data_IF_893798638502
#
_entry.id   IF_893798638502
#
_cell.length_a   1.000
_cell.length_b   1.000
_cell.length_c   1.000
_cell.angle_alpha   90.00
_cell.angle_beta   90.00
_cell.angle_gamma   90.00
#
_symmetry.space_group_name_H-M   'P 1'
#
loop_
_entity.id
_entity.type
_entity.pdbx_description
1 polymer ?
#
# COMPACT_ATOMS: atom_id res chain seq x y z
N UNK A 1 -18.58 -10.82 17.43
CA UNK A 1 -19.14 -11.12 16.32
C UNK A 1 -18.69 -9.96 14.85
N UNK A 2 -18.12 -10.41 13.93
CA UNK A 2 -18.21 -9.15 12.75
C UNK A 2 -19.82 -9.18 11.73
N UNK A 3 -20.00 -8.21 11.10
CA UNK A 3 -21.32 -8.14 10.39
C UNK A 3 -20.18 -8.08 8.90
N UNK A 4 -20.39 -9.02 7.93
CA UNK A 4 -19.88 -8.66 6.76
C UNK A 4 -20.77 -8.18 5.34
N UNK A 5 -20.94 -6.54 5.70
CA UNK A 5 -21.74 -5.95 4.94
C UNK A 5 -21.08 -5.92 3.39
N UNK A 6 -22.35 -5.96 2.54
CA UNK A 6 -21.89 -5.91 1.06
C UNK A 6 -23.52 -5.54 0.53
N UNK A 7 -23.54 -5.83 -1.05
CA UNK A 7 -24.68 -5.08 -1.60
C UNK A 7 -25.96 -6.01 -1.12
N UNK A 8 -26.25 -7.40 -1.10
CA UNK A 8 -27.14 -8.02 -0.60
C UNK A 8 -27.50 -7.84 1.05
N UNK A 9 -26.23 -7.70 1.60
CA UNK A 9 -26.78 -7.69 3.22
C UNK A 9 -26.32 -6.21 3.63
N UNK A 10 -27.80 -5.86 3.86
CA UNK A 10 -28.15 -4.24 3.94
C UNK A 10 -28.23 -3.87 5.67
N UNK A 11 -28.22 -4.96 6.53
CA UNK A 11 -28.17 -4.77 7.85
C UNK A 11 -27.11 -3.71 8.79
N UNK A 12 -27.99 -2.97 9.45
CA UNK A 12 -26.72 -1.86 10.43
C UNK A 12 -26.32 -2.51 11.68
N UNK A 13 -24.70 -2.53 11.72
CA UNK A 13 -24.38 -2.87 12.98
C UNK A 13 -22.79 -2.34 13.16
N UNK A 14 -22.73 -2.02 14.33
CA UNK A 14 -21.65 -1.50 15.50
C UNK A 14 -20.00 -1.68 14.39
N UNK A 15 -19.92 -2.76 14.27
CA UNK A 15 -18.84 -3.41 14.00
C UNK A 15 -18.94 -4.08 12.60
N UNK A 16 -18.42 -3.44 11.18
CA UNK A 16 -18.79 -3.92 9.72
C UNK A 16 -17.03 -3.88 9.36
N UNK A 17 -16.41 -3.90 10.33
CA UNK A 17 -14.50 -4.51 9.40
C UNK A 17 -13.75 -4.84 10.64
N UNK A 18 -12.72 -5.84 10.35
CA UNK A 18 -11.92 -6.27 10.79
C UNK A 18 -10.57 -6.65 10.19
N UNK A 19 -9.20 -6.90 11.25
CA UNK A 19 -8.38 -6.81 10.36
C UNK A 19 -7.80 -8.08 10.84
N UNK A 20 -7.13 -8.63 9.71
CA UNK A 20 -6.31 -9.90 9.53
C UNK A 20 -5.43 -10.26 8.92
N UNK A 21 -4.00 -10.69 9.45
CA UNK A 21 -3.09 -11.17 8.23
C UNK A 21 -2.28 -9.28 8.36
N UNK A 22 -2.49 -8.51 8.71
CA UNK A 22 -2.52 -7.24 7.89
C UNK A 22 -2.96 -6.93 6.78
N UNK A 23 -4.71 -7.03 6.61
CA UNK A 23 -5.32 -6.69 5.94
C UNK A 23 -6.73 -6.21 6.41
N UNK A 24 -7.19 -5.37 5.99
CA UNK A 24 -8.13 -4.97 7.13
C UNK A 24 -9.58 -5.79 5.61
N UNK A 25 -10.28 -6.24 5.85
CA UNK A 25 -12.13 -6.84 5.88
C UNK A 25 -12.97 -5.63 5.99
N UNK A 26 -13.17 -5.33 4.94
CA UNK A 26 -14.47 -3.88 5.13
C UNK A 26 -15.34 -4.28 4.02
N UNK A 27 -16.85 -3.38 3.63
CA UNK A 27 -17.07 -3.38 2.54
C UNK A 27 -16.69 -2.26 2.10
N UNK A 28 -16.85 -2.87 0.09
CA UNK A 28 -15.66 -1.63 -0.26
C UNK A 28 -16.58 -1.78 -1.99
N UNK A 29 -16.16 -0.85 -2.74
CA UNK A 29 -16.80 -0.99 -4.02
C UNK A 29 -15.83 -1.46 -4.68
N UNK A 30 -16.07 -2.44 -5.88
CA UNK A 30 -15.57 -3.22 -6.65
C UNK A 30 -16.15 -3.37 -7.84
N UNK A 31 -15.35 -3.29 -9.12
CA UNK A 31 -15.94 -3.01 -10.21
C UNK A 31 -16.01 -4.42 -10.93
N UNK A 32 -16.99 -4.91 -11.62
CA UNK A 32 -16.96 -5.56 -12.34
C UNK A 32 -16.37 -6.11 -13.93
N UNK A 33 -16.05 -6.61 -14.56
CA UNK A 33 -15.52 -6.87 -16.13
C UNK A 33 -16.33 -5.70 -17.03
N UNK A 34 -17.20 -5.51 -16.59
CA UNK A 34 -18.63 -4.91 -17.16
C UNK A 34 -18.56 -3.74 -17.03
N UNK A 35 -18.03 -2.97 -16.21
CA UNK A 35 -18.01 -1.75 -15.68
C UNK A 35 -18.84 -1.44 -14.70
N UNK A 36 -19.84 -2.41 -14.06
CA UNK A 36 -20.58 -2.59 -12.94
C UNK A 36 -20.12 -1.90 -11.88
N UNK A 37 -20.09 -1.30 -10.78
CA UNK A 37 -19.89 -1.00 -9.51
C UNK A 37 -21.12 -1.87 -8.68
N UNK A 38 -20.19 -2.67 -7.68
CA UNK A 38 -20.90 -3.23 -6.82
C UNK A 38 -20.02 -2.89 -5.10
N UNK A 39 -20.87 -3.19 -4.17
CA UNK A 39 -20.85 -3.33 -2.73
C UNK A 39 -20.14 -4.52 -2.80
N UNK A 40 -18.49 -5.25 -2.16
CA UNK A 40 -18.42 -6.49 -1.45
C UNK A 40 -17.79 -6.49 0.07
N UNK A 41 -17.67 -7.34 0.43
CA UNK A 41 -16.65 -7.22 1.71
C UNK A 41 -14.93 -7.91 1.50
N UNK A 42 -14.25 -6.99 0.94
CA UNK A 42 -13.06 -7.30 0.33
C UNK A 42 -11.75 -6.50 1.42
N UNK A 43 -10.89 -7.48 1.02
CA UNK A 43 -9.80 -6.87 2.28
C UNK A 43 -8.99 -6.36 1.66
N UNK A 44 -8.00 -4.70 2.22
CA UNK A 44 -7.11 -4.29 1.70
C UNK A 44 -5.78 -4.02 2.61
N UNK A 45 -4.85 -3.53 2.06
CA UNK A 45 -4.13 -2.91 3.94
C UNK A 45 -4.36 -2.44 4.49
N UNK A 46 -3.92 -2.98 6.03
CA UNK A 46 -4.45 -2.56 6.96
C UNK A 46 -4.03 -0.92 7.33
N UNK A 47 -4.95 -0.12 7.87
CA UNK A 47 -4.38 0.99 8.86
C UNK A 47 -2.66 0.63 9.57
N UNK A 48 -2.97 -0.56 9.76
CA UNK A 48 -1.68 -0.90 11.04
C UNK A 48 -0.05 -1.21 10.01
N UNK A 49 -0.84 -2.47 9.15
CA UNK A 49 0.15 -2.55 7.91
C UNK A 49 0.61 -1.13 7.62
N UNK A 50 0.07 -0.39 6.89
CA UNK A 50 0.52 0.60 5.71
C UNK A 50 1.09 1.84 7.17
N UNK A 51 0.86 2.21 8.27
CA UNK A 51 1.57 2.72 8.56
C UNK A 51 2.92 2.29 9.12
N UNK A 52 2.63 1.07 9.23
CA UNK A 52 4.45 -0.24 9.61
C UNK A 52 5.69 -0.03 8.38
N UNK A 53 4.46 0.27 6.70
CA UNK A 53 5.73 0.15 6.14
C UNK A 53 6.06 1.44 5.39
N UNK A 54 5.38 2.77 5.73
CA UNK A 54 5.63 4.40 5.63
C UNK A 54 6.48 4.50 6.68
N UNK A 55 7.01 3.95 7.79
CA UNK A 55 7.60 4.05 9.13
C UNK A 55 8.86 3.55 8.73
N UNK A 56 9.22 2.10 8.44
CA UNK A 56 9.94 1.60 7.64
C UNK A 56 10.71 2.35 6.72
N UNK A 57 10.27 2.68 5.49
CA UNK A 57 10.75 3.88 4.43
C UNK A 57 11.50 4.89 5.32
N UNK A 58 9.96 5.79 6.14
CA UNK A 58 11.45 6.89 6.65
C UNK A 58 12.87 6.57 6.80
N UNK A 59 12.70 5.20 8.08
CA UNK A 59 13.63 4.47 8.73
C UNK A 59 15.34 4.45 7.90
N UNK A 60 14.85 3.91 6.31
CA UNK A 60 16.11 4.35 6.07
C UNK A 60 16.46 5.60 5.81
N UNK A 61 16.07 6.51 5.58
CA UNK A 61 16.89 7.89 5.48
C UNK A 61 17.75 8.07 5.31
N UNK A 62 16.73 7.77 3.32
CA UNK A 62 16.37 8.88 2.40
C UNK A 62 17.69 9.37 1.68
N UNK A 63 17.42 10.82 2.28
CA UNK A 63 18.37 12.30 2.42
C UNK A 63 19.92 12.21 2.88
N UNK A 64 20.17 10.67 3.75
CA UNK A 64 21.76 10.78 4.03
C UNK A 64 22.43 10.14 3.21
N UNK A 65 21.93 9.27 2.14
CA UNK A 65 22.81 8.42 1.22
C UNK A 65 23.57 8.65 0.21
N UNK A 66 23.80 10.10 0.45
CA UNK A 66 24.08 11.12 -1.01
C UNK A 66 25.29 10.68 -1.80
N UNK A 67 26.03 9.42 -1.43
CA UNK A 67 27.21 8.77 -2.32
C UNK A 67 26.67 7.66 -3.04
N UNK A 68 25.52 6.89 -3.59
CA UNK A 68 24.99 6.18 -3.87
C UNK A 68 24.29 6.54 -5.22
N UNK A 69 24.79 6.33 -6.46
CA UNK A 69 23.69 5.94 -7.61
C UNK A 69 22.23 5.73 -7.16
N UNK A 70 21.98 6.62 -8.14
CA UNK A 70 19.98 6.19 -8.14
C UNK A 70 19.83 4.28 -7.86
N UNK A 71 20.69 3.40 -8.79
CA UNK A 71 20.23 2.01 -8.76
C UNK A 71 20.72 1.41 -8.11
N UNK A 72 21.58 2.13 -7.23
CA UNK A 72 21.99 1.42 -5.72
C UNK A 72 21.25 1.43 -4.98
N UNK A 73 20.72 2.80 -4.77
CA UNK A 73 19.64 3.31 -4.40
C UNK A 73 18.70 2.56 -4.06
N UNK A 74 18.03 1.93 -5.40
CA UNK A 74 16.91 1.19 -5.94
C UNK A 74 16.80 -0.16 -5.49
N UNK A 75 17.92 -0.64 -5.69
CA UNK A 75 18.43 -2.38 -5.65
C UNK A 75 18.37 -2.52 -3.94
N UNK A 76 18.76 -1.30 -2.96
CA UNK A 76 18.51 -1.60 -1.49
C UNK A 76 17.25 -1.41 -1.15
N UNK A 77 16.45 -1.31 -1.42
CA UNK A 77 14.65 -1.36 -1.02
C UNK A 77 14.07 -1.97 -1.84
N UNK A 78 14.32 -2.34 -2.99
CA UNK A 78 13.58 -3.06 -4.19
C UNK A 78 13.18 -4.42 -3.68
N UNK A 79 13.69 -4.93 -3.15
CA UNK A 79 13.47 -6.30 -2.45
C UNK A 79 12.12 -6.29 -1.29
N UNK A 80 12.28 -5.27 -0.57
CA UNK A 80 11.34 -4.97 0.68
C UNK A 80 10.33 -4.55 -0.17
N UNK A 81 10.47 -3.68 -1.27
CA UNK A 81 9.02 -3.22 -1.69
C UNK A 81 8.09 -4.64 -2.84
N UNK A 82 8.88 -5.14 -3.45
CA UNK A 82 8.52 -6.45 -4.18
C UNK A 82 7.57 -7.30 -2.89
N UNK A 83 8.24 -7.47 -1.59
CA UNK A 83 7.57 -8.20 -0.93
C UNK A 83 5.97 -7.62 -0.87
N UNK A 84 6.03 -6.22 -0.39
CA UNK A 84 5.02 -5.52 0.05
C UNK A 84 3.63 -5.38 -1.35
N UNK A 85 4.54 -5.48 -2.42
CA UNK A 85 3.94 -5.31 -4.12
C UNK A 85 2.80 -7.05 -3.98
N UNK A 86 3.79 -7.76 -3.93
CA UNK A 86 3.28 -9.13 -3.86
C UNK A 86 2.63 -9.55 -3.02
N UNK A 87 2.48 -9.48 -1.54
CA UNK A 87 1.66 -9.69 -0.46
C UNK A 87 0.24 -8.82 -0.86
N UNK A 88 0.48 -7.40 -0.58
CA UNK A 88 -0.56 -6.73 -0.44
C UNK A 88 -1.14 -6.13 -1.71
N UNK A 89 -0.70 -6.43 -2.79
CA UNK A 89 -1.15 -6.16 -4.34
C UNK A 89 -2.15 -6.56 -4.60
N UNK A 90 -2.08 -8.00 -4.21
CA UNK A 90 -2.95 -8.92 -4.71
C UNK A 90 -4.81 -8.33 -4.66
N UNK A 91 -5.32 -7.79 -3.67
CA UNK A 91 -6.70 -7.22 -3.52
C UNK A 91 -6.30 -5.75 -4.19
N UNK A 92 -5.69 -4.56 -3.93
CA UNK A 92 -5.83 -3.62 -4.54
C UNK A 92 -4.43 -3.03 -4.78
N UNK A 93 -3.91 -2.63 -5.96
CA UNK A 93 -2.92 -2.12 -5.91
C UNK A 93 -2.53 -0.78 -5.76
N UNK A 94 -4.00 -0.17 -5.90
CA UNK A 94 -4.41 1.34 -5.55
C UNK A 94 -4.03 1.51 -4.75
N UNK A 95 -4.43 0.97 -3.49
CA UNK A 95 -4.26 1.29 -2.28
C UNK A 95 -3.09 1.36 -1.53
N UNK A 96 -1.64 0.53 -2.32
CA UNK A 96 -0.59 0.63 -2.13
C UNK A 96 0.47 2.14 -3.25
N UNK A 97 -0.25 2.06 -3.82
CA UNK A 97 0.26 3.97 -4.68
C UNK A 97 0.58 4.79 -4.03
N UNK A 98 -0.53 5.36 -2.66
CA UNK A 98 -0.25 6.17 -2.08
C UNK A 98 1.09 6.33 -1.24
N UNK A 99 1.49 4.86 -1.37
CA UNK A 99 2.88 4.45 -0.56
C UNK A 99 3.77 4.68 -0.90
N UNK A 100 4.18 4.84 -2.21
CA UNK A 100 4.65 4.90 -3.40
C UNK A 100 4.98 6.20 -3.63
N UNK A 101 3.96 6.88 -3.98
CA UNK A 101 4.37 8.20 -4.03
C UNK A 101 5.29 9.39 -2.79
N UNK A 102 4.70 8.48 -1.81
CA UNK A 102 5.94 9.26 -0.55
C UNK A 102 7.47 8.86 -1.00
N UNK A 103 7.83 7.71 -1.09
CA UNK A 103 8.98 7.40 -1.79
C UNK A 103 9.30 8.24 -3.54
N UNK A 104 8.45 7.86 -3.98
CA UNK A 104 8.74 8.81 -5.31
C UNK A 104 9.02 10.43 -5.09
N UNK A 105 8.41 11.37 -3.56
CA UNK A 105 8.31 12.68 -3.36
C UNK A 105 9.72 12.53 -2.56
N UNK A 106 10.29 11.42 -1.88
CA UNK A 106 11.46 11.42 -1.40
C UNK A 106 13.13 10.98 -2.55
N UNK A 107 12.67 10.31 -3.42
CA UNK A 107 13.79 10.21 -4.87
C UNK A 107 13.59 11.36 -4.96
N UNK A 108 12.61 12.24 -6.03
CA UNK A 108 12.60 13.25 -6.51
C UNK A 108 13.41 14.58 -5.27
N UNK A 109 14.00 14.81 -4.16
CA UNK A 109 14.08 15.38 -3.42
C UNK A 109 15.27 15.32 -3.08
N UNK A 110 15.43 13.63 -3.47
CA UNK A 110 16.90 13.66 -3.06
C UNK A 110 18.06 14.06 -4.20
N UNK A 111 19.14 14.88 -3.26
CA UNK A 111 20.36 16.17 -4.19
C UNK A 111 20.42 14.66 -5.24
N UNK A 112 20.64 15.76 -6.59
CA UNK A 112 21.27 14.81 -7.83
C UNK A 112 22.56 14.92 -8.37
N UNK A 113 23.06 13.84 -7.44
CA UNK A 113 24.84 13.55 -7.33
C UNK A 113 24.93 12.58 -8.10
N UNK A 114 24.88 12.90 -9.52
CA UNK A 114 25.63 12.16 -10.76
C UNK A 114 24.81 11.43 -11.20
N UNK A 115 23.90 12.03 -12.25
CA UNK A 115 23.57 11.47 -13.53
C UNK A 115 24.60 11.61 -14.41
N UNK A 116 25.43 10.69 -14.34
CA UNK A 116 26.82 9.75 -15.31
C UNK A 116 26.50 8.18 -15.38
N UNK A 117 26.04 7.69 -16.59
CA UNK A 117 25.66 6.07 -16.85
C UNK A 117 25.45 6.33 -18.20
#
# INVERSE_FOLDING_TARGET
MVYCKDGSRKGHYPVIHFDFLGYRFQPRCAQRRDGTLFLSFLPAVSVKSAKAMREKIRSWKIHRWTQLTIKKLADSFNRVLLGWMNYYGKFYKSKLASLFDQLDFALVRWPNGNTNG
#
